data_IF_905906984392
#
_entry.id   IF_905906984392
#
_cell.length_a   1.000
_cell.length_b   1.000
_cell.length_c   1.000
_cell.angle_alpha   90.00
_cell.angle_beta   90.00
_cell.angle_gamma   90.00
#
_symmetry.space_group_name_H-M   'P 1'
#
loop_
_entity.id
_entity.type
_entity.pdbx_description
1 polymer ?
#
# COMPACT_ATOMS: atom_id res chain seq x y z
N UNK A 1 -40.08 -61.08 -21.05
CA UNK A 1 -39.94 -59.58 -20.36
C UNK A 1 -38.91 -59.32 -19.71
N UNK A 2 -37.68 -58.68 -19.97
CA UNK A 2 -36.82 -58.73 -19.43
C UNK A 2 -35.32 -58.64 -19.93
N UNK A 3 -34.05 -58.03 -20.45
CA UNK A 3 -34.61 -56.55 -19.92
C UNK A 3 -34.13 -55.55 -20.91
N UNK A 4 -34.50 -54.92 -21.21
CA UNK A 4 -34.33 -53.53 -22.02
C UNK A 4 -33.82 -52.19 -21.22
N UNK A 5 -32.55 -52.92 -20.51
CA UNK A 5 -31.77 -51.75 -19.90
C UNK A 5 -30.35 -51.42 -20.02
N UNK A 6 -29.99 -52.04 -21.38
CA UNK A 6 -28.65 -52.23 -21.88
C UNK A 6 -28.06 -51.16 -22.74
N UNK A 7 -28.59 -49.72 -22.56
CA UNK A 7 -28.36 -48.96 -23.77
C UNK A 7 -28.42 -47.32 -23.21
N UNK A 8 -28.12 -47.52 -21.80
CA UNK A 8 -27.81 -45.89 -20.96
C UNK A 8 -26.37 -45.92 -20.86
N UNK A 9 -25.88 -46.96 -20.44
CA UNK A 9 -24.25 -46.31 -19.43
C UNK A 9 -23.37 -46.44 -20.58
N UNK A 10 -23.63 -45.76 -21.78
CA UNK A 10 -22.63 -45.79 -22.84
C UNK A 10 -22.52 -44.24 -22.81
N UNK A 11 -23.09 -43.84 -22.80
CA UNK A 11 -23.59 -41.88 -23.41
C UNK A 11 -23.21 -40.93 -22.17
N UNK A 12 -22.40 -41.27 -21.21
CA UNK A 12 -21.83 -40.35 -19.93
C UNK A 12 -20.74 -40.13 -20.07
N UNK A 13 -19.75 -40.96 -20.86
CA UNK A 13 -17.95 -40.83 -21.36
C UNK A 13 -18.08 -39.90 -22.46
N UNK A 14 -18.62 -39.22 -22.72
CA UNK A 14 -18.26 -37.83 -23.96
C UNK A 14 -18.75 -36.60 -23.81
N UNK A 15 -18.75 -35.87 -22.68
CA UNK A 15 -18.99 -34.86 -22.22
C UNK A 15 -18.58 -33.61 -21.40
N UNK A 16 -16.84 -34.06 -21.09
CA UNK A 16 -16.77 -33.01 -20.02
C UNK A 16 -15.97 -32.42 -21.30
N UNK A 17 -17.26 -31.04 -21.94
CA UNK A 17 -16.67 -29.59 -22.27
C UNK A 17 -15.34 -29.07 -21.69
N UNK A 18 -13.87 -29.53 -22.43
CA UNK A 18 -13.16 -28.15 -21.49
C UNK A 18 -13.70 -26.80 -21.62
N UNK A 19 -14.27 -26.36 -21.00
CA UNK A 19 -14.15 -24.77 -20.64
C UNK A 19 -12.73 -24.56 -21.41
N UNK A 20 -13.04 -23.54 -22.19
CA UNK A 20 -11.90 -22.76 -22.79
C UNK A 20 -11.84 -21.78 -21.57
N UNK A 21 -11.12 -21.72 -20.70
CA UNK A 21 -10.72 -20.06 -19.60
C UNK A 21 -10.24 -19.61 -20.65
N UNK A 22 -11.35 -18.34 -21.21
CA UNK A 22 -11.25 -17.56 -21.98
C UNK A 22 -10.12 -16.47 -21.44
N UNK A 23 -8.90 -16.34 -21.92
CA UNK A 23 -8.24 -15.31 -21.46
C UNK A 23 -8.88 -14.01 -21.14
N UNK A 24 -9.25 -13.39 -19.90
CA UNK A 24 -10.55 -12.32 -19.11
C UNK A 24 -8.91 -11.14 -20.02
N UNK A 25 -9.24 -10.43 -20.90
CA UNK A 25 -8.49 -9.29 -21.41
C UNK A 25 -8.62 -8.76 -20.29
N UNK A 26 -6.71 -8.23 -20.08
CA UNK A 26 -6.48 -7.00 -18.82
C UNK A 26 -7.83 -5.70 -19.09
N UNK A 27 -7.39 -5.51 -20.46
CA UNK A 27 -8.66 -4.33 -20.89
C UNK A 27 -10.30 -4.33 -19.98
N UNK A 28 -10.82 -5.97 -19.77
CA UNK A 28 -12.19 -6.21 -19.46
C UNK A 28 -11.76 -6.53 -17.68
N UNK A 29 -11.13 -6.67 -17.39
CA UNK A 29 -10.40 -6.56 -16.00
C UNK A 29 -10.33 -5.38 -15.59
N UNK A 30 -9.60 -4.16 -16.03
CA UNK A 30 -9.14 -3.09 -16.05
C UNK A 30 -10.76 -2.14 -16.13
N UNK A 31 -11.72 -2.71 -16.80
CA UNK A 31 -13.50 -1.93 -17.08
C UNK A 31 -13.80 -2.64 -15.72
N UNK A 32 -14.00 -3.64 -15.04
CA UNK A 32 -14.45 -4.19 -13.88
C UNK A 32 -14.13 -3.74 -12.66
N UNK A 33 -12.79 -3.46 -12.95
CA UNK A 33 -12.17 -2.56 -11.46
C UNK A 33 -12.70 -1.19 -11.51
N UNK A 34 -13.11 -0.69 -12.61
CA UNK A 34 -13.25 1.02 -12.92
C UNK A 34 -15.16 0.69 -12.30
N UNK A 35 -15.83 -0.07 -12.72
CA UNK A 35 -16.82 -0.10 -12.35
C UNK A 35 -17.45 -0.93 -10.54
N UNK A 36 -16.01 -1.34 -10.57
CA UNK A 36 -15.99 -1.75 -8.89
C UNK A 36 -16.06 -0.50 -7.90
N UNK A 37 -14.95 0.46 -8.57
CA UNK A 37 -14.46 1.59 -8.07
C UNK A 37 -16.02 2.29 -8.12
N UNK A 38 -16.53 2.88 -8.84
CA UNK A 38 -17.79 3.33 -8.96
C UNK A 38 -18.99 2.88 -7.84
N UNK A 39 -18.94 1.98 -7.44
CA UNK A 39 -20.39 1.41 -6.58
C UNK A 39 -19.62 1.44 -5.15
N UNK A 40 -18.63 1.55 -5.37
CA UNK A 40 -17.88 1.20 -3.76
C UNK A 40 -17.64 2.85 -3.05
N UNK A 41 -18.37 3.97 -3.64
CA UNK A 41 -18.34 5.21 -3.61
C UNK A 41 -19.13 5.47 -2.19
N UNK A 42 -19.44 4.44 -1.16
CA UNK A 42 -19.87 4.93 0.22
C UNK A 42 -18.95 4.39 1.10
N UNK A 43 -18.88 5.55 1.59
CA UNK A 43 -16.92 5.77 2.72
C UNK A 43 -18.48 5.48 3.77
N UNK A 44 -18.21 4.50 3.90
CA UNK A 44 -18.61 3.85 5.42
C UNK A 44 -18.45 5.01 7.16
N UNK A 45 -19.69 4.58 7.96
CA UNK A 45 -19.53 6.11 9.35
C UNK A 45 -18.12 6.01 9.59
N UNK A 46 -17.09 6.94 9.90
CA UNK A 46 -15.76 6.69 9.76
C UNK A 46 -15.87 6.42 11.43
N UNK A 47 -15.63 5.72 12.31
CA UNK A 47 -15.55 5.51 13.50
C UNK A 47 -14.41 5.84 13.95
N UNK A 48 -14.83 7.03 14.59
CA UNK A 48 -13.75 7.46 15.39
C UNK A 48 -13.38 7.62 16.79
N UNK A 49 -11.94 7.82 17.84
CA UNK A 49 -12.72 7.50 18.98
C UNK A 49 -13.57 8.11 20.26
N UNK A 50 -14.28 9.15 19.65
CA UNK A 50 -15.33 10.09 19.96
C UNK A 50 -16.79 8.82 19.71
N UNK A 51 -16.14 7.90 19.19
CA UNK A 51 -17.98 7.06 18.62
C UNK A 51 -18.06 6.13 19.28
N UNK A 52 -17.14 5.70 20.62
CA UNK A 52 -16.91 4.63 21.12
C UNK A 52 -17.46 5.44 22.72
N UNK A 53 -18.80 3.89 23.09
CA UNK A 53 -19.20 4.61 24.00
C UNK A 53 -18.30 4.55 25.24
N UNK A 54 -18.15 5.32 26.56
CA UNK A 54 -17.59 5.73 27.78
C UNK A 54 -17.02 4.25 28.04
N UNK A 55 -18.08 3.45 27.96
CA UNK A 55 -17.98 1.77 28.97
C UNK A 55 -17.10 0.85 28.09
N UNK A 56 -16.26 1.33 26.75
CA UNK A 56 -15.37 0.80 26.20
C UNK A 56 -14.04 1.29 25.49
N UNK A 57 -13.84 2.51 26.28
CA UNK A 57 -12.54 3.06 26.85
C UNK A 57 -12.03 2.29 28.10
N UNK A 58 -12.08 1.03 28.11
CA UNK A 58 -10.86 0.51 28.61
C UNK A 58 -9.06 1.30 28.85
N UNK A 59 -9.29 2.21 29.81
CA UNK A 59 -7.70 2.81 30.66
C UNK A 59 -6.61 1.92 30.18
N UNK A 60 -5.54 2.03 29.51
CA UNK A 60 -4.29 1.40 29.90
C UNK A 60 -3.93 1.07 31.22
N UNK A 61 -3.64 -0.08 31.25
CA UNK A 61 -2.98 -0.42 33.16
C UNK A 61 -1.74 0.63 33.00
N UNK A 62 -2.01 1.78 33.39
CA UNK A 62 -0.84 2.26 34.25
C UNK A 62 -0.93 3.54 33.97
N UNK A 63 -1.95 4.31 33.82
CA UNK A 63 -2.05 6.11 33.96
C UNK A 63 -2.75 6.75 35.75
N UNK A 64 -1.16 7.09 35.91
CA UNK A 64 -1.77 7.80 37.27
C UNK A 64 -2.88 8.75 37.35
N UNK A 65 -4.25 8.43 38.07
CA UNK A 65 -5.10 8.57 38.84
C UNK A 65 -5.08 10.59 38.60
N UNK A 66 -5.65 10.88 38.12
CA UNK A 66 -5.67 12.51 38.16
C UNK A 66 -7.31 12.77 39.19
N UNK A 67 -6.83 12.89 40.69
CA UNK A 67 -8.22 13.57 40.82
C UNK A 67 -9.20 14.84 40.74
N UNK A 68 -10.12 14.40 40.89
CA UNK A 68 -11.22 15.53 40.75
C UNK A 68 -11.22 16.73 41.46
N UNK A 69 -11.56 17.99 40.90
CA UNK A 69 -11.85 19.12 41.83
C UNK A 69 -13.16 19.80 41.01
N UNK A 70 -13.79 19.82 42.18
CA UNK A 70 -15.36 20.59 41.74
C UNK A 70 -14.81 21.82 41.82
N UNK A 71 -15.68 22.39 41.02
CA UNK A 71 -16.80 24.11 40.98
C UNK A 71 -16.42 25.22 41.21
N UNK A 72 -16.43 26.22 40.65
CA UNK A 72 -17.27 27.41 40.93
C UNK A 72 -16.68 28.98 40.07
N UNK A 73 -17.22 29.00 39.05
CA UNK A 73 -17.07 30.78 38.70
C UNK A 73 -17.79 30.94 37.20
N UNK A 74 -18.51 31.72 36.79
CA UNK A 74 -19.28 32.21 36.06
C UNK A 74 -18.86 32.99 35.49
N UNK A 75 -19.49 32.94 33.90
CA UNK A 75 -19.63 33.74 32.83
C UNK A 75 -20.17 33.79 31.56
N UNK A 76 -21.52 34.32 31.73
CA UNK A 76 -22.49 34.88 30.71
C UNK A 76 -21.64 35.29 29.57
N UNK A 77 -22.21 34.67 28.58
CA UNK A 77 -22.36 35.79 26.99
C UNK A 77 -23.38 34.56 25.80
N UNK A 78 -24.44 34.96 25.49
CA UNK A 78 -25.22 34.51 24.47
C UNK A 78 -25.86 36.02 23.42
N UNK A 79 -26.38 36.22 22.66
CA UNK A 79 -26.24 35.72 21.22
C UNK A 79 -25.64 36.85 20.56
N UNK A 80 -25.41 36.74 19.43
CA UNK A 80 -25.26 37.51 18.10
C UNK A 80 -25.28 37.08 16.65
N UNK A 81 -26.54 37.39 16.47
CA UNK A 81 -27.38 36.83 15.20
C UNK A 81 -26.79 38.35 14.33
N UNK A 82 -26.98 37.98 12.69
CA UNK A 82 -26.84 38.75 11.97
C UNK A 82 -27.11 37.88 10.38
N UNK A 83 -28.56 37.57 10.18
CA UNK A 83 -28.71 37.76 8.54
C UNK A 83 -28.33 39.10 7.82
N UNK A 84 -28.67 38.81 6.98
CA UNK A 84 -29.19 38.30 4.89
C UNK A 84 -28.41 39.24 4.54
N UNK A 85 -28.20 38.59 3.09
CA UNK A 85 -28.54 39.10 1.77
C UNK A 85 -27.24 38.17 0.67
N UNK A 86 -28.17 37.42 -0.28
CA UNK A 86 -27.71 37.20 -1.32
C UNK A 86 -28.41 37.87 -2.16
N UNK A 87 -28.42 38.35 -3.87
CA UNK A 87 -28.07 37.33 -4.38
C UNK A 87 -26.88 37.94 -6.08
N UNK A 88 -26.29 37.02 -7.03
CA UNK A 88 -26.89 36.60 -8.32
C UNK A 88 -26.07 36.31 -9.51
N UNK A 89 -26.58 35.22 -9.81
CA UNK A 89 -26.13 34.69 -10.87
C UNK A 89 -24.80 34.19 -11.95
N UNK A 90 -24.84 33.00 -12.41
CA UNK A 90 -24.61 32.76 -14.00
C UNK A 90 -22.87 31.88 -13.92
N UNK A 91 -23.32 30.61 -13.24
CA UNK A 91 -21.91 29.86 -13.54
C UNK A 91 -22.20 29.73 -15.46
N UNK A 92 -21.98 30.22 -16.20
CA UNK A 92 -21.70 30.02 -18.01
C UNK A 92 -20.03 28.79 -18.12
N UNK A 93 -20.72 27.68 -18.70
CA UNK A 93 -19.84 27.12 -19.93
C UNK A 93 -18.17 27.56 -19.48
N UNK A 94 -17.48 26.55 -19.26
CA UNK A 94 -16.01 26.41 -19.51
C UNK A 94 -15.61 24.70 -19.49
N UNK A 95 -15.66 24.56 -20.54
CA UNK A 95 -15.13 22.87 -21.32
C UNK A 95 -13.86 22.58 -20.47
N UNK A 96 -13.26 20.94 -20.64
CA UNK A 96 -12.38 20.47 -19.33
C UNK A 96 -11.57 20.35 -20.59
N UNK A 97 -10.41 21.42 -20.42
CA UNK A 97 -9.18 21.29 -20.85
C UNK A 97 -8.14 19.72 -20.62
N UNK A 98 -8.08 19.13 -21.75
CA UNK A 98 -7.22 18.11 -21.33
C UNK A 98 -5.67 18.56 -21.26
N UNK A 99 -5.30 18.70 -19.82
CA UNK A 99 -4.04 18.74 -19.89
C UNK A 99 -3.11 17.30 -19.02
N UNK A 100 -2.75 16.47 -20.90
CA UNK A 100 -1.75 16.12 -20.49
C UNK A 100 -0.61 16.13 -19.91
N UNK A 101 -0.48 15.71 -18.86
CA UNK A 101 0.12 15.58 -17.96
C UNK A 101 1.61 14.60 -18.42
N UNK A 102 2.15 15.24 -19.13
CA UNK A 102 3.86 15.17 -19.86
C UNK A 102 4.40 14.92 -17.90
N UNK A 103 5.22 13.72 -17.55
CA UNK A 103 6.21 14.24 -16.67
C UNK A 103 6.89 15.44 -16.87
N UNK A 104 6.59 16.07 -15.78
CA UNK A 104 7.38 17.23 -15.33
C UNK A 104 9.05 16.79 -15.59
N UNK A 105 9.49 17.30 -16.12
CA UNK A 105 10.95 17.05 -16.08
C UNK A 105 11.96 18.09 -15.03
N UNK A 106 12.06 16.83 -14.44
CA UNK A 106 12.44 17.34 -12.55
C UNK A 106 13.70 18.21 -13.39
N UNK A 107 13.29 19.86 -12.92
CA UNK A 107 14.10 20.76 -12.24
C UNK A 107 15.88 20.33 -11.92
N UNK A 108 17.00 20.59 -12.59
CA UNK A 108 18.06 20.41 -12.04
C UNK A 108 18.33 20.40 -10.37
N UNK A 109 18.83 19.12 -9.74
CA UNK A 109 19.00 19.54 -8.56
C UNK A 109 19.39 20.96 -7.97
N UNK A 110 18.84 22.38 -7.23
CA UNK A 110 19.59 23.39 -6.82
C UNK A 110 20.14 23.20 -5.71
N UNK A 111 21.57 23.50 -5.53
CA UNK A 111 22.97 23.22 -4.86
C UNK A 111 21.95 23.64 -3.59
N UNK A 112 20.96 24.13 -2.93
CA UNK A 112 20.98 24.90 -2.00
C UNK A 112 19.93 23.82 -0.99
N UNK A 113 20.12 23.95 0.10
CA UNK A 113 19.48 23.32 1.32
C UNK A 113 18.44 22.34 1.23
N UNK A 114 17.42 23.15 0.54
CA UNK A 114 16.03 22.33 -0.07
C UNK A 114 16.60 21.12 -0.71
N UNK A 115 17.24 21.30 -1.45
CA UNK A 115 17.82 20.57 -2.84
C UNK A 115 19.00 19.47 -2.57
N UNK A 116 19.54 19.74 -1.44
CA UNK A 116 20.31 18.36 -0.57
C UNK A 116 19.37 17.63 0.31
N UNK A 117 18.56 18.29 0.66
CA UNK A 117 17.89 17.16 1.67
C UNK A 117 16.81 16.41 0.87
N UNK A 118 16.28 16.69 -0.30
CA UNK A 118 15.35 16.27 -0.91
C UNK A 118 16.36 14.51 -1.59
N UNK A 119 17.50 14.88 -2.27
CA UNK A 119 18.52 14.36 -2.56
C UNK A 119 18.85 12.70 -1.15
N UNK A 120 19.11 13.43 -0.53
CA UNK A 120 19.10 12.59 1.06
C UNK A 120 18.03 12.28 1.35
N UNK A 121 16.62 12.17 1.39
CA UNK A 121 15.78 11.66 1.55
C UNK A 121 15.07 10.96 1.11
N UNK A 122 15.48 11.05 -0.73
CA UNK A 122 15.40 9.67 -2.16
C UNK A 122 16.53 8.34 -1.40
N UNK A 123 17.51 9.16 -1.51
CA UNK A 123 18.43 8.07 -1.39
C UNK A 123 17.94 7.00 0.31
N UNK A 124 17.66 7.80 1.05
CA UNK A 124 17.49 7.33 2.78
C UNK A 124 16.36 6.09 2.22
N UNK A 125 15.05 6.64 1.32
CA UNK A 125 14.21 6.12 1.44
C UNK A 125 14.33 4.39 0.35
N UNK A 126 15.39 5.04 -0.88
CA UNK A 126 15.34 3.90 -1.81
C UNK A 126 16.65 2.62 -0.56
N UNK A 127 17.40 3.20 0.06
CA UNK A 127 18.18 2.24 0.96
C UNK A 127 17.28 1.75 2.14
N UNK A 128 16.15 1.95 2.71
CA UNK A 128 15.51 1.65 3.59
C UNK A 128 14.23 0.91 2.91
N UNK A 129 13.95 0.69 1.82
CA UNK A 129 13.32 0.02 0.82
C UNK A 129 13.93 -1.07 0.57
N UNK A 130 15.00 -1.01 0.36
CA UNK A 130 16.40 -1.86 -0.35
C UNK A 130 16.37 -3.03 1.47
N UNK A 131 16.61 -2.58 2.13
CA UNK A 131 17.03 -2.94 3.19
C UNK A 131 14.96 -4.07 3.59
N UNK A 132 14.10 -3.23 3.53
CA UNK A 132 12.98 -3.78 4.23
C UNK A 132 12.70 -5.09 2.85
N UNK A 133 12.89 -5.20 1.84
CA UNK A 133 13.00 -6.33 0.31
C UNK A 133 14.05 -7.24 1.16
N UNK A 134 14.91 -7.28 0.95
CA UNK A 134 15.87 -8.48 1.59
C UNK A 134 15.42 -8.91 3.09
N UNK A 135 14.76 -8.45 4.03
CA UNK A 135 14.54 -9.08 5.31
C UNK A 135 13.38 -9.74 4.60
N UNK A 136 11.95 -9.10 4.01
CA UNK A 136 10.71 -9.88 3.44
C UNK A 136 11.45 -11.42 2.96
N UNK A 137 12.26 -11.15 1.74
CA UNK A 137 12.65 -12.33 1.14
C UNK A 137 13.10 -13.70 1.66
N UNK A 138 14.17 -13.01 2.66
CA UNK A 138 14.77 -13.54 3.76
C UNK A 138 13.41 -14.61 4.72
N UNK A 139 12.82 -13.99 5.05
CA UNK A 139 11.21 -14.45 6.22
C UNK A 139 10.72 -15.55 5.15
N UNK A 140 10.25 -14.98 3.72
CA UNK A 140 9.80 -16.20 3.21
C UNK A 140 10.41 -17.31 2.74
N UNK A 141 11.87 -17.06 2.48
CA UNK A 141 12.59 -17.79 2.29
C UNK A 141 12.60 -19.07 3.94
N UNK A 142 12.86 -18.56 5.00
CA UNK A 142 12.39 -19.58 6.14
C UNK A 142 11.12 -20.01 6.71
N UNK A 143 10.27 -19.60 5.73
CA UNK A 143 8.81 -20.13 5.78
C UNK A 143 8.78 -21.51 4.82
N UNK A 144 9.44 -21.20 3.69
CA UNK A 144 9.46 -22.41 2.45
C UNK A 144 10.39 -23.12 3.49
N UNK A 145 12.12 -23.23 3.99
CA UNK A 145 12.85 -23.88 4.32
C UNK A 145 11.53 -25.11 5.70
N UNK A 146 10.97 -24.37 6.22
CA UNK A 146 9.27 -25.60 7.48
C UNK A 146 8.67 -26.07 6.10
N UNK A 147 8.16 -25.58 5.01
CA UNK A 147 7.35 -26.51 4.05
C UNK A 147 8.28 -27.40 3.69
N UNK A 148 9.24 -27.56 3.48
CA UNK A 148 10.34 -28.44 2.61
C UNK A 148 10.34 -29.44 3.51
N UNK A 149 10.10 -29.24 5.26
CA UNK A 149 10.18 -30.13 5.82
C UNK A 149 8.70 -31.43 5.65
N UNK A 150 7.95 -30.58 5.40
CA UNK A 150 6.66 -31.36 5.38
C UNK A 150 6.47 -32.90 4.72
N UNK A 151 5.77 -34.02 5.88
CA UNK A 151 5.44 -35.02 5.40
C UNK A 151 4.88 -35.43 4.03
N UNK A 152 4.23 -34.77 3.55
CA UNK A 152 4.12 -34.90 2.35
C UNK A 152 4.80 -34.41 0.92
N UNK A 153 5.14 -35.30 0.17
CA UNK A 153 6.40 -34.92 -0.79
C UNK A 153 5.81 -33.79 -1.70
N UNK A 154 4.82 -33.98 -1.94
CA UNK A 154 4.26 -32.77 -3.03
C UNK A 154 4.29 -31.60 -2.56
N UNK A 155 4.06 -31.10 -1.59
CA UNK A 155 4.29 -29.79 -0.55
C UNK A 155 5.62 -29.76 -0.51
N UNK A 156 6.62 -30.91 0.04
CA UNK A 156 8.15 -30.73 0.16
C UNK A 156 9.06 -30.13 -1.01
N UNK A 157 8.57 -30.95 -2.15
CA UNK A 157 8.96 -30.61 -3.45
C UNK A 157 8.64 -29.36 -4.02
N UNK A 158 7.20 -28.86 -3.84
CA UNK A 158 7.06 -27.40 -4.39
C UNK A 158 7.25 -26.70 -3.78
N UNK A 159 7.74 -26.62 -1.92
CA UNK A 159 8.52 -25.80 -1.63
C UNK A 159 10.16 -25.18 -1.69
N UNK A 160 10.62 -26.66 -2.14
CA UNK A 160 12.14 -26.00 -2.95
C UNK A 160 12.35 -25.99 -3.83
N UNK A 161 11.40 -26.58 -5.17
CA UNK A 161 11.28 -25.92 -6.49
C UNK A 161 11.21 -23.84 -6.00
N UNK A 162 9.80 -23.91 -5.31
CA UNK A 162 10.10 -21.89 -5.07
C UNK A 162 11.48 -21.35 -4.88
N UNK A 163 11.88 -22.36 -3.67
CA UNK A 163 13.31 -22.11 -3.05
C UNK A 163 14.31 -21.38 -3.49
N UNK A 164 14.47 -22.44 -4.77
CA UNK A 164 15.64 -22.12 -5.53
C UNK A 164 15.78 -20.82 -6.64
N UNK A 165 13.69 -20.37 -6.64
CA UNK A 165 14.22 -19.32 -7.79
C UNK A 165 14.05 -17.76 -6.58
N UNK A 166 13.84 -18.39 -5.33
CA UNK A 166 13.31 -17.17 -4.13
C UNK A 166 15.17 -16.78 -3.68
N UNK A 167 16.11 -17.65 -4.01
CA UNK A 167 17.37 -17.42 -3.91
C UNK A 167 18.28 -16.59 -4.95
N UNK A 168 17.76 -16.94 -6.28
CA UNK A 168 18.07 -15.56 -7.39
C UNK A 168 17.16 -14.57 -6.89
N UNK A 169 16.40 -14.13 -6.25
CA UNK A 169 15.82 -13.17 -5.84
C UNK A 169 16.72 -12.32 -4.35
N UNK A 170 16.74 -13.25 -3.66
CA UNK A 170 17.61 -12.34 -2.82
C UNK A 170 18.83 -12.01 -3.17
N UNK A 171 19.73 -12.73 -4.19
CA UNK A 171 20.70 -12.16 -4.52
C UNK A 171 20.87 -10.85 -5.61
N UNK A 172 19.78 -10.36 -6.14
CA UNK A 172 19.07 -9.28 -7.02
C UNK A 172 18.98 -8.04 -5.88
N UNK A 173 18.15 -8.49 -4.74
CA UNK A 173 17.69 -7.65 -4.07
C UNK A 173 18.80 -7.12 -2.89
N UNK A 174 19.88 -8.32 -2.65
CA UNK A 174 21.38 -7.84 -2.22
C UNK A 174 21.89 -7.04 -3.20
N UNK A 175 21.99 -6.96 -4.13
CA UNK A 175 22.92 -6.31 -5.03
C UNK A 175 22.27 -5.17 -5.25
N UNK A 176 21.07 -4.83 -5.15
CA UNK A 176 20.23 -3.76 -5.11
C UNK A 176 20.51 -3.05 -3.73
N UNK A 177 20.62 -3.36 -2.37
CA UNK A 177 20.92 -3.33 -1.54
C UNK A 177 22.56 -2.05 -1.08
N UNK A 178 23.42 -3.39 -2.18
CA UNK A 178 24.60 -2.67 -1.63
C UNK A 178 24.74 -1.33 -2.95
N UNK A 179 24.11 -1.52 -4.14
CA UNK A 179 24.07 -0.07 -4.85
C UNK A 179 23.13 1.24 -3.88
N UNK A 180 22.49 0.83 -3.69
CA UNK A 180 22.10 2.00 -2.80
C UNK A 180 22.74 2.65 -1.67
N UNK A 181 23.60 1.16 -0.68
CA UNK A 181 24.75 1.55 0.64
C UNK A 181 25.79 2.70 -0.49
N UNK A 182 26.13 1.80 -1.63
CA UNK A 182 27.52 2.90 -3.01
C UNK A 182 26.69 4.39 -2.91
N UNK A 183 25.76 4.36 -3.37
CA UNK A 183 25.05 5.75 -3.68
C UNK A 183 25.14 6.41 -2.77
N UNK A 184 24.84 6.21 -1.28
CA UNK A 184 24.58 6.79 -0.32
C UNK A 184 25.78 7.27 0.00
N UNK A 185 27.07 6.44 -0.04
CA UNK A 185 28.69 6.70 0.27
C UNK A 185 28.90 7.85 -0.77
N UNK A 186 28.44 7.68 -1.91
CA UNK A 186 28.98 8.44 -2.82
C UNK A 186 28.36 9.87 -2.70
N UNK A 187 27.31 9.98 -2.58
CA UNK A 187 26.03 11.36 -2.08
C UNK A 187 26.93 12.11 -0.78
N UNK A 188 27.45 11.04 0.44
CA UNK A 188 28.00 11.48 1.73
C UNK A 188 29.13 12.32 1.32
N UNK A 189 30.16 11.67 0.44
CA UNK A 189 31.48 11.92 -0.38
C UNK A 189 31.36 13.48 -0.83
N UNK A 190 30.33 13.58 -1.92
CA UNK A 190 29.93 14.26 -2.84
C UNK A 190 29.72 15.64 -1.74
N UNK A 191 28.64 15.46 -0.76
CA UNK A 191 28.24 17.02 0.18
C UNK A 191 29.44 17.29 0.75
N UNK A 192 30.51 16.25 1.28
CA UNK A 192 31.80 16.61 1.86
C UNK A 192 32.51 17.38 1.04
N UNK A 193 32.62 17.28 -0.37
CA UNK A 193 33.82 18.15 -0.91
C UNK A 193 32.91 19.25 -1.42
N UNK A 194 31.69 19.44 -1.31
CA UNK A 194 30.89 20.54 -2.10
C UNK A 194 30.79 21.56 -0.15
N UNK A 195 31.41 20.86 0.72
CA UNK A 195 30.85 21.91 1.67
C UNK A 195 29.60 21.77 2.87
N UNK A 196 29.01 20.81 2.54
CA UNK A 196 27.42 20.73 2.54
C UNK A 196 27.49 20.07 4.60
N UNK A 197 26.85 21.62 5.08
CA UNK A 197 26.73 20.77 6.57
C UNK A 197 26.09 19.47 6.30
N UNK A 198 26.67 18.34 7.78
CA UNK A 198 25.90 17.03 7.68
C UNK A 198 24.81 16.88 8.00
N UNK A 199 24.21 18.17 8.92
CA UNK A 199 22.60 18.27 9.00
C UNK A 199 21.60 18.26 7.50
N UNK A 200 22.23 18.45 6.83
CA UNK A 200 21.05 18.57 5.14
C UNK A 200 21.53 17.70 4.35
N UNK A 201 22.18 16.28 4.93
CA UNK A 201 22.15 15.31 4.51
C UNK A 201 21.99 13.93 5.54
N UNK A 202 21.14 14.34 6.16
CA UNK A 202 20.99 12.97 7.45
C UNK A 202 19.56 12.70 6.45
#
# INVERSE_FOLDING_TARGET
MAGRIAGVLVGILLGVMASPAMAQSLADVAREEAARRQQVGKTGKVLTNADLPASAVVAPPGAPGSAAATDTGGGAAEPAASDTADPKDEAAAAKPAAKDGAPAKAAAPTDDEAGWRARADRINTALAAAHAQVRQLKALSDRLSLESQASNPAIAARAQAERTELRVQITQAEEKQAAAQSDRAAFVQEARVAGVPPAWIQ
#
